data_IF_367572219138
#
_entry.id   IF_367572219138
#
_cell.length_a   1.000
_cell.length_b   1.000
_cell.length_c   1.000
_cell.angle_alpha   90.00
_cell.angle_beta   90.00
_cell.angle_gamma   90.00
#
_symmetry.space_group_name_H-M   'P 1'
#
loop_
_entity.id
_entity.type
_entity.pdbx_description
1 polymer ?
#
# COMPACT_ATOMS: atom_id res chain seq x y z
N UNK A 1 0.94 -13.50 -3.22
CA UNK A 1 1.18 -12.35 -3.16
C UNK A 1 1.52 -11.94 -1.70
N UNK A 2 3.15 -11.50 -1.23
CA UNK A 2 2.84 -11.46 0.02
C UNK A 2 2.14 -10.16 1.32
N UNK A 3 2.35 -10.13 2.59
CA UNK A 3 0.82 -9.70 2.90
C UNK A 3 -0.15 -9.11 2.88
N UNK A 4 -0.90 -10.46 1.87
CA UNK A 4 -2.27 -10.61 1.94
C UNK A 4 -3.52 -9.98 2.85
N UNK A 5 -3.00 -9.84 3.59
CA UNK A 5 -4.06 -8.98 4.84
C UNK A 5 -4.01 -7.54 4.74
N UNK A 6 -2.70 -6.94 3.96
CA UNK A 6 -2.12 -5.69 3.93
C UNK A 6 -2.53 -5.25 2.12
N UNK A 7 -2.40 -6.04 1.20
CA UNK A 7 -2.28 -5.49 -0.09
C UNK A 7 -3.63 -6.40 -0.81
N UNK A 8 -4.41 -6.04 -1.88
CA UNK A 8 -4.83 -6.49 -3.09
C UNK A 8 -4.51 -5.94 -4.22
N UNK A 9 -5.38 -6.34 -5.26
CA UNK A 9 -5.60 -5.53 -6.49
C UNK A 9 -6.45 -5.22 -6.46
N UNK A 10 -6.78 -4.00 -7.65
CA UNK A 10 -8.36 -3.25 -7.89
C UNK A 10 -8.58 -4.34 -9.64
N UNK A 11 -9.15 -4.27 -9.83
CA UNK A 11 -9.80 -4.88 -11.17
C UNK A 11 -9.06 -4.68 -12.72
N UNK A 12 -8.15 -3.57 -12.28
CA UNK A 12 -6.80 -3.40 -13.36
C UNK A 12 -5.61 -3.83 -13.04
N UNK A 13 -5.42 -4.52 -11.80
CA UNK A 13 -4.58 -5.13 -11.77
C UNK A 13 -3.76 -4.42 -10.91
N UNK A 14 -4.36 -3.36 -10.78
CA UNK A 14 -2.86 -2.65 -9.65
C UNK A 14 -3.11 -2.56 -7.90
N UNK A 15 -2.17 -3.03 -7.36
CA UNK A 15 -1.83 -3.18 -6.15
C UNK A 15 -2.10 -1.81 -5.20
N UNK A 16 -3.02 -2.15 -3.98
CA UNK A 16 -3.16 -1.38 -3.13
C UNK A 16 -3.22 -1.61 -1.98
N UNK A 17 -2.90 -0.89 -0.74
CA UNK A 17 -2.74 -0.66 0.44
C UNK A 17 -4.37 -0.88 0.92
N UNK A 18 -4.64 -2.16 1.79
CA UNK A 18 -6.56 -1.91 1.86
C UNK A 18 -7.08 -1.10 2.96
N UNK A 19 -6.00 -1.57 4.15
CA UNK A 19 -6.49 -0.73 5.55
C UNK A 19 -6.81 0.61 5.24
N UNK A 20 -6.39 1.75 4.67
CA UNK A 20 -6.27 3.35 4.50
C UNK A 20 -6.98 3.30 3.23
N UNK A 21 -7.28 2.33 2.08
CA UNK A 21 -7.84 2.12 0.57
C UNK A 21 -6.61 3.18 -0.42
N UNK A 22 -5.49 2.66 0.24
CA UNK A 22 -3.57 3.41 -0.27
C UNK A 22 -3.58 5.06 0.05
N UNK A 23 -3.98 5.36 1.09
CA UNK A 23 -3.92 6.86 1.29
C UNK A 23 -2.72 7.29 2.20
N UNK A 24 -2.30 5.91 2.96
CA UNK A 24 -1.37 6.00 3.38
C UNK A 24 -1.48 6.94 4.84
N UNK A 25 -2.39 6.52 5.50
CA UNK A 25 -2.56 7.23 6.54
C UNK A 25 -2.86 6.25 8.05
N UNK A 26 -3.28 5.35 7.93
CA UNK A 26 -3.24 4.19 8.68
C UNK A 26 -2.22 3.69 9.58
N UNK A 27 -1.53 3.78 10.54
CA UNK A 27 -0.40 3.31 11.07
C UNK A 27 -0.49 1.58 11.09
N UNK A 28 0.72 1.42 11.00
CA UNK A 28 0.76 -0.24 10.83
C UNK A 28 0.98 -0.81 12.69
N UNK A 29 0.04 -1.32 12.81
CA UNK A 29 0.05 -2.67 13.97
C UNK A 29 1.83 -3.22 14.00
N UNK A 30 2.10 -4.23 15.15
CA UNK A 30 3.39 -5.06 15.37
C UNK A 30 3.29 -6.39 14.38
N UNK A 31 2.43 -6.60 13.84
CA UNK A 31 2.11 -7.86 12.97
C UNK A 31 2.20 -7.58 11.39
N UNK A 32 1.21 -6.53 11.46
CA UNK A 32 1.41 -5.80 10.27
C UNK A 32 2.58 -5.11 9.85
N UNK A 33 3.24 -4.81 10.70
CA UNK A 33 4.82 -4.03 10.39
C UNK A 33 5.69 -5.12 10.11
N UNK A 34 5.82 -6.57 10.63
CA UNK A 34 6.75 -8.00 9.80
C UNK A 34 6.21 -7.88 8.51
N UNK A 35 4.61 -8.04 8.43
CA UNK A 35 4.62 -8.42 6.56
C UNK A 35 4.61 -7.69 5.87
N UNK A 36 4.19 -6.15 5.83
CA UNK A 36 4.65 -5.27 5.23
C UNK A 36 6.14 -5.29 4.78
N UNK A 37 6.95 -5.06 6.07
CA UNK A 37 8.45 -5.48 5.34
C UNK A 37 8.52 -6.35 4.72
N UNK A 38 8.24 -7.61 4.44
CA UNK A 38 8.72 -8.76 3.92
C UNK A 38 8.12 -7.81 2.05
N UNK A 39 6.74 -7.62 2.32
CA UNK A 39 6.24 -7.54 1.07
C UNK A 39 7.45 -6.16 0.22
N UNK A 40 7.56 -5.04 1.21
CA UNK A 40 8.03 -3.76 0.96
C UNK A 40 9.75 -4.61 -0.03
N UNK A 41 10.28 -5.33 0.51
CA UNK A 41 12.03 -5.24 0.74
C UNK A 41 11.68 -6.69 -0.78
N UNK A 42 10.82 -6.79 -0.99
CA UNK A 42 10.71 -7.91 -2.15
C UNK A 42 9.62 -7.60 -2.79
N UNK A 43 9.46 -6.19 -3.14
CA UNK A 43 8.60 -5.99 -4.25
C UNK A 43 9.77 -5.32 -5.30
N UNK A 44 9.50 -5.75 -6.99
CA UNK A 44 10.79 -6.19 -7.33
C UNK A 44 10.59 -4.59 -7.95
N UNK A 45 9.70 -3.64 -8.13
CA UNK A 45 9.97 -2.54 -8.87
C UNK A 45 9.56 -1.49 -7.82
N UNK A 46 9.89 -1.66 -6.39
CA UNK A 46 10.02 -0.62 -5.19
C UNK A 46 8.79 0.08 -5.09
N UNK A 47 7.77 -0.03 -5.32
CA UNK A 47 6.24 0.99 -5.79
C UNK A 47 5.99 0.96 -4.19
N UNK A 48 6.07 -0.22 -3.29
CA UNK A 48 5.48 0.01 -2.15
C UNK A 48 6.17 0.94 -0.93
N UNK A 49 5.78 1.98 -0.82
CA UNK A 49 6.47 2.91 0.57
C UNK A 49 6.20 3.33 1.56
N UNK A 50 7.20 3.35 2.29
CA UNK A 50 7.17 3.46 4.22
C UNK A 50 7.68 4.92 4.26
N UNK A 51 7.11 5.39 5.45
CA UNK A 51 7.26 6.49 6.23
C UNK A 51 6.94 6.58 7.64
N UNK A 52 7.55 7.48 8.58
CA UNK A 52 7.34 8.19 9.91
C UNK A 52 6.34 8.54 10.55
N UNK A 53 5.68 9.24 8.92
CA UNK A 53 4.32 9.88 9.36
C UNK A 53 3.40 10.02 7.70
N UNK A 54 2.10 10.55 7.99
CA UNK A 54 1.15 9.67 7.18
C UNK A 54 1.71 10.76 5.92
N UNK A 55 1.38 9.53 4.63
CA UNK A 55 1.39 10.21 3.16
C UNK A 55 0.47 10.85 2.64
N UNK A 56 -0.49 11.16 3.47
CA UNK A 56 -1.63 11.68 2.94
C UNK A 56 -1.79 11.61 1.24
N UNK A 57 -1.95 10.61 0.57
CA UNK A 57 -1.65 10.30 -0.83
C UNK A 57 -3.57 10.50 -1.34
N UNK A 58 -3.44 11.21 -2.53
CA UNK A 58 -4.66 10.73 -2.71
C UNK A 58 -5.11 9.40 -3.54
N UNK A 59 -6.07 8.70 -3.62
CA UNK A 59 -6.11 7.52 -4.10
C UNK A 59 -5.67 7.60 -5.72
N UNK A 60 -5.56 6.69 -6.32
CA UNK A 60 -5.15 6.64 -7.42
C UNK A 60 -6.51 6.33 -8.34
N UNK A 61 -7.00 7.28 -9.17
CA UNK A 61 -7.89 7.18 -10.11
C UNK A 61 -7.35 7.02 -11.60
N UNK A 62 -7.91 6.26 -12.49
CA UNK A 62 -7.67 6.03 -13.40
C UNK A 62 -8.53 7.29 -14.43
N UNK A 63 -9.19 7.92 -13.90
CA UNK A 63 -9.50 9.38 -14.28
C UNK A 63 -9.13 9.97 -13.82
N UNK A 64 -7.81 10.69 -14.38
CA UNK A 64 -6.74 11.68 -13.89
C UNK A 64 -7.78 13.00 -14.91
N UNK A 65 -8.53 13.46 -14.07
CA UNK A 65 -8.99 14.73 -14.92
C UNK A 65 -8.94 15.91 -13.38
N UNK A 66 -8.31 16.74 -13.43
CA UNK A 66 -8.43 17.71 -13.42
C UNK A 66 -9.40 18.73 -13.44
#
# INVERSE_FOLDING_TARGET
>A
MLAPALFDYDQAGIAYYKPDRNTGTEPLNDQATIDFRLAYQRCPTHAIKRSDHPLNARPFSETGKA
#
